data_IF_242091032652
#
_entry.id   IF_242091032652
#
_cell.length_a   1.000
_cell.length_b   1.000
_cell.length_c   1.000
_cell.angle_alpha   90.00
_cell.angle_beta   90.00
_cell.angle_gamma   90.00
#
_symmetry.space_group_name_H-M   'P 1'
#
loop_
_entity.id
_entity.type
_entity.pdbx_description
1 polymer ?
#
# COMPACT_ATOMS: atom_id res chain seq x y z
N UNK A 1 -12.25 -16.69 11.80
CA UNK A 1 -11.84 -16.83 9.99
C UNK A 1 -11.17 -15.48 9.94
N UNK A 2 -9.88 -15.60 9.38
CA UNK A 2 -9.20 -14.61 9.74
C UNK A 2 -9.49 -13.91 7.91
N UNK A 3 -9.77 -12.44 7.54
CA UNK A 3 -10.09 -11.80 6.76
C UNK A 3 -8.93 -11.97 5.37
N UNK A 4 -9.05 -12.04 4.28
CA UNK A 4 -8.40 -12.98 3.08
C UNK A 4 -7.86 -11.27 2.57
N UNK A 5 -7.25 -10.17 3.01
CA UNK A 5 -6.87 -8.57 2.49
C UNK A 5 -6.38 -8.83 1.19
N UNK A 6 -5.26 -9.91 0.85
CA UNK A 6 -4.22 -10.32 -0.26
C UNK A 6 -5.56 -10.25 -1.60
N UNK A 7 -6.60 -11.44 -1.12
CA UNK A 7 -7.34 -11.69 -2.43
C UNK A 7 -8.31 -10.82 -2.34
N UNK A 8 -9.01 -9.72 -1.51
CA UNK A 8 -9.73 -8.68 -1.76
C UNK A 8 -9.00 -7.53 -2.54
N UNK A 9 -7.20 -7.35 -2.01
CA UNK A 9 -7.38 -6.02 -2.66
C UNK A 9 -6.97 -6.63 -3.95
N UNK A 10 -6.12 -7.81 -4.39
CA UNK A 10 -6.20 -8.48 -5.76
C UNK A 10 -7.63 -8.44 -6.83
N UNK A 11 -8.66 -8.69 -6.15
CA UNK A 11 -9.92 -8.62 -6.73
C UNK A 11 -10.26 -6.70 -7.52
N UNK A 12 -10.30 -5.76 -6.04
CA UNK A 12 -9.64 -4.21 -6.55
C UNK A 12 -9.27 -4.19 -7.88
N UNK A 13 -8.14 -4.21 -7.83
CA UNK A 13 -7.15 -4.30 -8.28
C UNK A 13 -7.54 -4.49 -9.95
N UNK A 14 -8.27 -5.70 -10.07
CA UNK A 14 -8.23 -6.23 -11.40
C UNK A 14 -9.78 -5.69 -12.13
N UNK A 15 -10.21 -5.37 -11.57
CA UNK A 15 -11.45 -3.94 -11.62
C UNK A 15 -10.74 -2.78 -12.06
N UNK A 16 -10.15 -2.27 -11.19
CA UNK A 16 -9.88 -0.77 -11.72
C UNK A 16 -8.60 -1.24 -12.93
N UNK A 17 -7.86 -1.96 -13.11
CA UNK A 17 -7.03 -1.95 -13.82
C UNK A 17 -7.41 -1.86 -15.30
N UNK A 18 -8.91 -2.01 -15.58
CA UNK A 18 -9.78 -1.97 -16.86
C UNK A 18 -9.94 -0.82 -17.29
N UNK A 19 -9.40 0.56 -16.58
CA UNK A 19 -9.77 1.59 -16.52
C UNK A 19 -8.53 2.89 -16.09
N UNK A 20 -7.02 2.09 -17.41
CA UNK A 20 -5.68 2.95 -17.01
C UNK A 20 -5.44 4.29 -16.40
N UNK A 21 -6.28 5.13 -16.66
CA UNK A 21 -6.51 6.60 -16.18
C UNK A 21 -6.45 6.53 -14.64
N UNK A 22 -8.10 5.64 -14.25
CA UNK A 22 -8.00 5.75 -13.14
C UNK A 22 -7.27 4.80 -11.64
N UNK A 23 -6.51 3.88 -12.26
CA UNK A 23 -5.55 3.12 -12.32
C UNK A 23 -4.46 3.83 -11.72
N UNK A 24 -3.60 4.76 -12.77
CA UNK A 24 -2.77 5.41 -12.57
C UNK A 24 -3.14 6.82 -11.31
N UNK A 25 -3.98 7.41 -11.62
CA UNK A 25 -4.83 8.34 -10.17
C UNK A 25 -4.62 7.44 -8.94
N UNK A 26 -5.45 5.94 -8.46
CA UNK A 26 -5.48 5.28 -7.49
C UNK A 26 -4.02 4.84 -7.19
N UNK A 27 -3.13 4.61 -7.64
CA UNK A 27 -1.32 4.56 -7.69
C UNK A 27 -0.16 5.94 -7.14
N UNK A 28 -0.87 6.88 -7.90
CA UNK A 28 -0.44 8.71 -7.25
C UNK A 28 -1.14 8.73 -6.12
N UNK A 29 -1.91 8.57 -5.73
CA UNK A 29 -2.72 8.89 -4.48
C UNK A 29 -2.16 8.03 -3.44
N UNK A 30 -2.22 6.78 -3.76
CA UNK A 30 -1.27 6.22 -2.93
C UNK A 30 -0.15 6.24 -2.61
N UNK A 31 0.69 6.54 -2.97
CA UNK A 31 2.35 6.75 -2.94
C UNK A 31 1.83 8.05 -1.87
N UNK A 32 1.46 8.73 -1.33
CA UNK A 32 1.56 10.07 -0.67
C UNK A 32 0.79 9.15 1.02
N UNK A 33 0.12 7.94 0.83
CA UNK A 33 0.11 7.81 2.08
C UNK A 33 1.00 6.42 3.02
N UNK A 34 1.16 6.92 4.34
CA UNK A 34 1.56 6.13 5.17
C UNK A 34 0.99 5.36 5.77
N UNK A 35 1.28 3.65 5.51
CA UNK A 35 0.71 2.36 5.59
C UNK A 35 0.62 1.65 6.60
N UNK A 36 2.30 2.19 7.31
CA UNK A 36 2.34 2.26 8.34
C UNK A 36 3.78 2.20 9.47
N UNK A 37 3.59 2.66 10.36
CA UNK A 37 5.15 3.19 10.87
C UNK A 37 5.79 2.59 12.30
N UNK A 38 6.67 1.51 12.33
CA UNK A 38 7.21 0.73 12.75
C UNK A 38 8.40 1.32 13.46
N UNK A 39 8.92 0.89 14.76
CA UNK A 39 9.87 1.22 15.89
C UNK A 39 10.89 -0.03 15.39
N UNK A 40 11.94 0.15 14.87
CA UNK A 40 13.00 -0.84 14.92
C UNK A 40 14.25 -0.20 15.86
N UNK A 41 14.65 -1.26 16.50
CA UNK A 41 16.35 -1.34 17.06
C UNK A 41 17.09 -0.63 16.03
N UNK A 42 18.05 0.35 16.66
CA UNK A 42 18.91 0.91 15.60
C UNK A 42 20.35 -0.09 15.23
N UNK A 43 20.93 -0.52 14.16
CA UNK A 43 21.82 -1.21 13.76
C UNK A 43 23.14 -1.27 15.00
N UNK A 44 23.41 0.37 15.19
CA UNK A 44 24.36 0.60 16.27
C UNK A 44 23.59 0.71 17.68
N UNK A 45 24.47 -0.32 18.49
CA UNK A 45 23.44 -0.67 19.77
C UNK A 45 23.44 0.41 20.71
N UNK A 46 24.33 1.89 20.94
CA UNK A 46 23.97 2.88 21.23
C UNK A 46 23.00 3.83 21.04
N UNK A 47 22.58 3.67 19.77
CA UNK A 47 21.57 4.48 18.86
C UNK A 47 20.26 4.46 19.96
N UNK A 48 19.45 5.25 20.17
CA UNK A 48 18.28 4.96 20.30
C UNK A 48 17.34 4.20 19.11
N UNK A 49 15.90 3.49 19.48
CA UNK A 49 15.34 3.25 18.37
C UNK A 49 14.73 4.02 17.05
N UNK A 50 14.76 3.56 16.01
CA UNK A 50 14.43 4.32 15.31
C UNK A 50 13.38 3.90 14.44
N UNK A 51 12.39 5.31 13.70
CA UNK A 51 11.55 4.73 13.03
C UNK A 51 11.12 4.85 11.86
N UNK A 52 10.59 3.68 11.27
CA UNK A 52 10.58 3.07 9.93
C UNK A 52 9.31 3.55 9.11
N UNK A 53 9.23 4.38 8.16
CA UNK A 53 7.96 4.59 7.52
C UNK A 53 7.72 3.58 6.12
N UNK A 54 6.68 2.69 6.23
CA UNK A 54 6.37 2.21 5.16
C UNK A 54 5.61 3.12 4.29
N UNK A 55 5.58 2.77 2.96
CA UNK A 55 4.86 3.87 1.67
C UNK A 55 4.43 2.51 0.89
N UNK A 56 3.33 3.10 0.23
CA UNK A 56 3.36 2.60 -0.95
C UNK A 56 4.36 3.12 -2.19
N UNK A 57 4.56 1.80 -2.91
CA UNK A 57 5.34 2.46 -4.46
C UNK A 57 4.40 2.27 -5.72
N UNK A 58 3.70 1.44 -6.00
CA UNK A 58 3.09 0.71 -7.04
C UNK A 58 2.69 -0.61 -7.24
N UNK A 59 1.97 -0.98 -7.85
CA UNK A 59 1.42 -2.66 -7.40
C UNK A 59 2.25 -3.08 -9.17
N UNK A 60 2.37 -4.58 -8.96
CA UNK A 60 2.85 -5.31 -10.27
C UNK A 60 2.63 -6.34 -9.94
N UNK A 61 2.39 -6.66 -11.53
CA UNK A 61 1.89 -8.39 -11.50
C UNK A 61 2.57 -9.16 -11.11
N UNK A 62 2.17 -10.25 -10.87
CA UNK A 62 3.25 -11.79 -10.07
C UNK A 62 3.96 -11.92 -11.70
N UNK A 63 4.79 -12.58 -11.83
CA UNK A 63 5.77 -12.89 -13.05
C UNK A 63 5.58 -14.49 -12.82
N UNK A 64 5.20 -14.93 -11.79
CA UNK A 64 5.10 -16.74 -11.16
C UNK A 64 3.54 -16.84 -11.34
N UNK A 65 3.09 -16.49 -10.94
CA UNK A 65 1.07 -16.57 -10.60
C UNK A 65 0.21 -15.75 -11.89
N UNK A 66 -0.51 -16.30 -12.71
CA UNK A 66 -1.28 -15.65 -13.38
C UNK A 66 -2.70 -15.28 -12.66
N UNK A 67 -2.73 -13.87 -13.05
CA UNK A 67 -3.55 -12.76 -12.48
C UNK A 67 -3.15 -12.77 -10.98
N UNK A 68 -2.50 -12.55 -10.92
CA UNK A 68 -2.17 -11.78 -9.26
C UNK A 68 -1.17 -10.99 -9.46
N UNK A 69 -1.66 -9.96 -8.31
CA UNK A 69 -1.15 -8.79 -8.66
C UNK A 69 -0.46 -8.38 -6.86
N UNK A 70 0.83 -7.91 -6.36
CA UNK A 70 1.44 -7.65 -5.64
C UNK A 70 1.25 -6.29 -5.47
N UNK A 71 2.09 -5.91 -4.45
CA UNK A 71 2.45 -4.17 -4.47
C UNK A 71 3.60 -4.47 -3.93
N UNK A 72 4.50 -3.01 -4.44
CA UNK A 72 5.98 -2.77 -3.79
C UNK A 72 5.96 -1.59 -3.02
N UNK A 73 6.44 -1.70 -1.82
CA UNK A 73 6.27 -0.71 -0.57
C UNK A 73 8.12 0.37 -1.15
N UNK A 74 8.08 1.20 -0.39
CA UNK A 74 9.19 1.61 0.10
C UNK A 74 9.35 2.27 1.66
N UNK A 75 10.52 1.70 2.21
CA UNK A 75 10.51 2.25 3.87
C UNK A 75 11.51 3.31 3.95
N UNK A 76 11.23 4.57 4.63
CA UNK A 76 11.70 5.41 4.99
C UNK A 76 12.03 5.50 6.59
N UNK A 77 13.74 6.14 6.71
CA UNK A 77 13.87 5.92 8.19
C UNK A 77 14.85 7.62 7.67
N UNK A 78 14.58 8.58 8.14
CA UNK A 78 15.86 9.19 8.33
C UNK A 78 17.40 9.43 8.91
N UNK A 79 17.56 7.61 9.62
CA UNK A 79 19.01 7.43 9.81
C UNK A 79 18.84 6.63 9.17
N UNK A 80 18.62 5.48 8.83
CA UNK A 80 18.80 4.23 6.99
C UNK A 80 18.52 4.74 5.70
N UNK A 81 17.82 6.00 5.86
CA UNK A 81 17.63 6.13 4.44
C UNK A 81 16.37 5.73 3.31
N UNK A 82 16.65 4.76 2.45
CA UNK A 82 15.53 4.84 1.46
C UNK A 82 15.50 3.26 1.18
N UNK A 83 14.78 2.25 1.89
CA UNK A 83 14.56 0.51 0.95
C UNK A 83 13.40 0.30 0.48
N UNK A 84 13.94 -0.62 -0.52
CA UNK A 84 12.60 -0.90 -1.27
C UNK A 84 12.30 -2.45 -1.49
N UNK A 85 10.92 -2.86 -0.80
CA UNK A 85 10.59 -4.36 -0.93
C UNK A 85 9.62 -4.79 -1.34
N UNK A 86 9.46 -5.97 -1.56
CA UNK A 86 7.59 -6.38 -1.30
C UNK A 86 6.88 -6.26 0.15
N UNK A 87 5.83 -6.10 0.29
CA UNK A 87 4.82 -5.52 1.42
C UNK A 87 4.89 -6.75 2.41
N UNK A 88 4.48 -8.22 1.47
CA UNK A 88 5.04 -9.35 1.95
C UNK A 88 5.57 -9.62 3.61
N UNK A 89 6.32 -9.10 4.19
CA UNK A 89 7.15 -9.21 5.18
C UNK A 89 6.02 -8.38 6.29
N UNK A 90 5.04 -7.64 6.10
CA UNK A 90 4.24 -7.16 7.17
C UNK A 90 2.96 -7.45 6.56
N UNK A 91 2.57 -8.72 7.09
CA UNK A 91 0.78 -8.91 6.80
C UNK A 91 -0.31 -7.93 6.73
N UNK A 92 0.12 -6.85 8.05
CA UNK A 92 -0.98 -5.62 7.83
C UNK A 92 -1.09 -4.91 6.96
N UNK A 93 -0.05 -4.42 5.70
CA UNK A 93 0.19 -3.48 4.69
C UNK A 93 -1.26 -4.04 4.28
N UNK A 94 -1.62 -5.31 3.26
CA UNK A 94 -2.46 -5.54 2.58
C UNK A 94 -3.66 -5.21 3.29
N UNK A 95 -3.86 -5.27 4.32
CA UNK A 95 -5.31 -4.79 5.19
C UNK A 95 -5.34 -3.26 4.58
N UNK A 96 -4.21 -2.41 5.16
CA UNK A 96 -4.24 -0.85 4.88
C UNK A 96 -3.98 -0.44 3.95
N UNK A 97 -3.67 -0.92 3.18
CA UNK A 97 -3.96 -1.02 1.17
C UNK A 97 -5.27 -1.18 1.25
N UNK A 98 -5.87 -2.02 1.61
CA UNK A 98 -7.48 -2.44 1.04
C UNK A 98 -8.22 -1.22 1.83
N UNK A 99 -8.28 -0.75 3.19
CA UNK A 99 -8.48 0.38 3.74
C UNK A 99 -8.73 1.53 3.06
N UNK A 100 -7.21 1.83 3.14
CA UNK A 100 -7.02 3.25 2.16
C UNK A 100 -7.94 3.06 0.79
N UNK A 101 -7.76 1.97 0.16
CA UNK A 101 -8.35 2.25 -1.43
C UNK A 101 -9.87 2.23 -0.91
N UNK A 102 -10.84 1.81 -0.30
CA UNK A 102 -11.81 1.69 -0.03
C UNK A 102 -12.44 3.02 0.74
N UNK A 103 -11.75 3.65 1.68
CA UNK A 103 -12.18 5.06 1.86
C UNK A 103 -11.75 6.30 0.58
N UNK A 104 -10.79 6.20 -0.19
CA UNK A 104 -11.24 6.46 -1.32
C UNK A 104 -11.95 6.41 -2.23
N UNK A 105 -12.23 5.58 -2.21
CA UNK A 105 -13.37 5.10 -3.15
C UNK A 105 -14.94 5.61 -2.53
N UNK A 106 -15.29 5.60 -1.40
CA UNK A 106 -15.98 6.00 -0.76
C UNK A 106 -16.20 7.51 -0.78
N UNK A 107 -15.11 8.29 -0.57
CA UNK A 107 -14.75 9.60 -0.85
C UNK A 107 -15.78 10.45 -2.17
N UNK A 108 -14.64 9.76 -3.10
CA UNK A 108 -15.25 9.92 -4.65
C UNK A 108 -16.99 9.83 -4.82
N UNK A 109 -17.40 8.94 -4.23
CA UNK A 109 -18.80 8.67 -3.89
C UNK A 109 -19.93 9.66 -3.48
N UNK A 110 -19.27 10.10 -2.24
CA UNK A 110 -19.80 11.17 -1.50
C UNK A 110 -19.84 12.53 -2.46
N UNK A 111 -18.52 12.96 -3.06
CA UNK A 111 -18.64 14.20 -4.02
C UNK A 111 -18.66 13.88 -5.06
N UNK A 112 -19.58 13.18 -5.41
CA UNK A 112 -20.66 12.91 -6.66
C UNK A 112 -21.97 12.91 -6.13
N UNK A 113 -22.19 12.51 -4.82
CA UNK A 113 -23.71 12.95 -4.53
C UNK A 113 -23.83 14.26 -4.32
N UNK A 114 -22.96 15.11 -3.82
CA UNK A 114 -23.18 16.43 -3.23
C UNK A 114 -23.08 17.30 -4.58
N UNK A 115 -22.34 17.04 -5.42
CA UNK A 115 -22.20 17.52 -6.82
C UNK A 115 -23.07 17.13 -7.77
N UNK A 116 -24.47 16.44 -7.48
CA UNK A 116 -25.47 16.22 -8.03
C UNK A 116 -26.63 16.80 -7.83
#
# INVERSE_FOLDING_TARGET
MDTDYDHLLNSVIKSVKRYDQTFEKLETELKHKLLLSITEQSFFPEDPPINVNIHFLKFKKSKTERNRWNYVIYMYSPTRGIEYGSGTTYPEISQKLYEIVQEMARMDEIFRTINN
#
